data_IF_199423559166
#
_entry.id   IF_199423559166
#
_cell.length_a   1.000
_cell.length_b   1.000
_cell.length_c   1.000
_cell.angle_alpha   90.00
_cell.angle_beta   90.00
_cell.angle_gamma   90.00
#
_symmetry.space_group_name_H-M   'P 1'
#
loop_
_entity.id
_entity.type
_entity.pdbx_description
1 polymer ?
#
# COMPACT_ATOMS: atom_id res chain seq x y z
N UNK A 1 -15.42 -9.59 -0.43
CA UNK A 1 -14.72 -10.61 -0.97
C UNK A 1 -13.54 -9.42 -0.90
N UNK A 2 -11.93 -10.16 -0.36
CA UNK A 2 -10.98 -9.66 -0.01
C UNK A 2 -9.87 -10.09 -0.45
N UNK A 3 -10.57 -10.06 -1.52
CA UNK A 3 -9.08 -10.23 -2.86
C UNK A 3 -8.29 -9.11 -2.97
N UNK A 4 -7.16 -9.59 -3.43
CA UNK A 4 -6.21 -8.34 -3.85
C UNK A 4 -5.96 -7.17 -2.79
N UNK A 5 -6.25 -7.26 -1.60
CA UNK A 5 -6.12 -6.24 -0.32
C UNK A 5 -4.95 -7.30 -0.11
N UNK A 6 -3.62 -6.27 0.41
CA UNK A 6 -2.67 -6.50 0.84
C UNK A 6 -2.81 -7.06 2.66
N UNK A 7 -2.05 -7.28 3.37
CA UNK A 7 -1.84 -7.51 4.72
C UNK A 7 -1.89 -6.11 5.28
N UNK A 8 -1.38 -4.84 5.24
CA UNK A 8 -1.02 -3.94 5.41
C UNK A 8 -2.78 -3.40 5.33
N UNK A 9 -3.56 -3.22 4.10
CA UNK A 9 -4.78 -2.68 4.06
C UNK A 9 -5.62 -2.93 4.86
N UNK A 10 -5.94 -4.05 5.47
CA UNK A 10 -6.60 -4.81 6.30
C UNK A 10 -6.57 -4.77 7.69
N UNK A 11 -5.22 -5.12 7.86
CA UNK A 11 -4.21 -4.64 9.07
C UNK A 11 -3.48 -4.56 9.84
N UNK A 12 -3.18 -2.71 9.29
CA UNK A 12 -1.92 -2.20 8.78
C UNK A 12 -2.11 -1.06 10.56
N UNK A 13 -3.24 -1.30 11.25
CA UNK A 13 -3.93 -0.39 11.71
C UNK A 13 -3.95 -1.02 12.97
N UNK A 14 -4.57 -2.69 12.92
CA UNK A 14 -5.07 -3.55 13.99
C UNK A 14 -3.60 -3.12 15.21
N UNK A 15 -3.80 -3.36 16.73
CA UNK A 15 -3.75 -2.31 17.88
C UNK A 15 -3.46 -3.78 19.20
N UNK A 16 -4.05 -4.94 18.83
CA UNK A 16 -4.32 -5.88 19.76
C UNK A 16 -3.02 -6.45 20.41
N UNK A 17 -2.00 -6.46 19.25
CA UNK A 17 -0.80 -7.20 19.83
C UNK A 17 0.10 -6.14 19.41
N UNK A 18 1.22 -6.22 20.44
CA UNK A 18 2.34 -4.93 19.68
C UNK A 18 3.45 -6.10 19.01
N UNK A 19 3.22 -7.15 18.53
CA UNK A 19 4.13 -8.04 17.63
C UNK A 19 3.72 -8.13 15.96
N UNK A 20 2.81 -7.18 16.34
CA UNK A 20 2.07 -7.48 15.02
C UNK A 20 3.45 -6.18 13.74
N UNK A 21 3.30 -7.03 13.01
CA UNK A 21 3.83 -6.08 11.93
C UNK A 21 3.04 -5.49 11.20
N UNK A 22 3.29 -3.55 11.07
CA UNK A 22 2.34 -3.29 9.94
C UNK A 22 2.55 -1.72 10.49
N UNK A 23 1.23 -0.48 10.23
CA UNK A 23 1.63 1.07 9.53
C UNK A 23 1.60 1.49 11.20
N UNK A 24 1.41 0.84 12.50
CA UNK A 24 1.53 1.76 13.74
C UNK A 24 2.92 2.22 14.09
N UNK A 25 3.46 1.97 13.48
CA UNK A 25 4.77 2.47 14.27
C UNK A 25 5.78 2.82 13.28
N UNK A 26 5.24 3.05 11.71
CA UNK A 26 6.11 3.15 10.94
C UNK A 26 5.41 4.61 9.98
N UNK A 27 6.42 5.46 9.69
CA UNK A 27 5.40 6.54 8.51
C UNK A 27 5.99 6.23 7.47
N UNK A 28 5.04 5.91 6.48
CA UNK A 28 5.26 5.36 5.38
C UNK A 28 4.60 6.64 4.61
N UNK A 29 5.53 6.95 3.76
CA UNK A 29 4.98 8.09 2.58
C UNK A 29 5.67 8.04 1.11
N UNK A 30 4.83 8.78 0.42
CA UNK A 30 5.41 8.64 -1.08
C UNK A 30 5.24 9.93 -1.30
N UNK A 31 6.39 10.34 -2.06
CA UNK A 31 6.82 11.81 -2.52
C UNK A 31 6.19 11.85 -4.21
N UNK A 32 5.44 12.56 -4.12
CA UNK A 32 4.83 12.68 -5.59
C UNK A 32 5.03 13.83 -6.36
N UNK A 33 6.02 13.97 -7.79
CA UNK A 33 6.92 15.26 -8.07
C UNK A 33 6.57 15.47 -9.54
N UNK A 34 5.53 14.71 -10.18
CA UNK A 34 4.92 15.54 -11.48
C UNK A 34 4.31 16.95 -10.94
N UNK A 35 5.62 17.97 -12.36
CA UNK A 35 5.07 19.42 -12.11
C UNK A 35 3.34 19.81 -11.97
N UNK A 36 2.44 18.88 -12.94
CA UNK A 36 1.54 19.47 -13.34
C UNK A 36 0.29 19.31 -11.87
N UNK A 37 0.71 18.57 -10.56
CA UNK A 37 0.03 18.87 -9.50
C UNK A 37 1.15 19.57 -8.74
N UNK A 38 2.18 20.00 -8.60
CA UNK A 38 3.33 20.10 -7.38
C UNK A 38 3.01 21.68 -7.44
N UNK A 39 2.98 22.22 -6.29
CA UNK A 39 2.56 24.13 -5.79
C UNK A 39 3.99 24.25 -6.22
N UNK A 40 4.75 25.18 -6.85
CA UNK A 40 5.88 25.76 -6.63
C UNK A 40 7.63 24.90 -7.15
N UNK A 41 7.16 23.54 -7.84
CA UNK A 41 7.90 22.25 -8.00
C UNK A 41 8.17 21.48 -6.80
N UNK A 42 7.33 22.00 -5.58
CA UNK A 42 7.98 21.15 -4.06
C UNK A 42 6.99 19.74 -4.67
N UNK A 43 7.98 18.57 -4.32
CA UNK A 43 7.49 17.35 -4.34
C UNK A 43 5.99 17.36 -2.95
N UNK A 44 5.09 16.50 -3.52
CA UNK A 44 3.34 16.24 -2.34
C UNK A 44 4.21 15.08 -2.00
N UNK A 45 3.96 15.57 -0.39
CA UNK A 45 3.94 13.78 -0.10
C UNK A 45 2.86 13.67 0.87
N UNK A 46 2.66 12.21 0.57
CA UNK A 46 1.09 11.77 0.75
C UNK A 46 1.56 10.46 1.96
N UNK A 47 0.85 10.07 3.15
CA UNK A 47 1.49 9.38 4.22
C UNK A 47 0.29 8.26 4.19
N UNK A 48 1.05 6.90 4.76
CA UNK A 48 -0.13 6.15 5.08
C UNK A 48 -1.15 6.63 6.32
N UNK A 49 -2.40 6.51 5.75
CA UNK A 49 -3.15 6.81 7.31
C UNK A 49 -4.90 5.89 7.18
N UNK A 50 -5.33 5.99 8.74
CA UNK A 50 -6.30 5.19 8.54
C UNK A 50 -7.44 5.72 7.66
N UNK A 51 -8.38 4.73 6.91
CA UNK A 51 -8.79 5.21 5.55
C UNK A 51 -10.76 4.49 5.36
N UNK A 52 -11.48 5.65 5.45
CA UNK A 52 -12.85 4.61 6.19
C UNK A 52 -13.46 4.53 4.89
N UNK A 53 -13.51 4.70 3.90
CA UNK A 53 -14.41 4.95 2.71
C UNK A 53 -14.40 3.13 2.17
N UNK A 54 -15.16 2.42 2.05
CA UNK A 54 -15.78 1.17 1.75
C UNK A 54 -15.24 0.57 0.42
N UNK A 55 -15.01 1.21 -0.68
CA UNK A 55 -14.71 1.20 -1.94
C UNK A 55 -13.67 2.16 -2.03
N UNK A 56 -12.58 1.71 -3.37
CA UNK A 56 -11.75 2.49 -3.81
C UNK A 56 -12.39 3.62 -5.03
N UNK A 57 -11.95 4.50 -5.50
CA UNK A 57 -11.98 5.17 -6.39
C UNK A 57 -11.59 4.81 -7.69
N UNK A 58 -10.77 4.25 -7.82
CA UNK A 58 -9.93 3.64 -9.12
C UNK A 58 -9.33 1.76 -8.51
N UNK A 59 -9.46 0.85 -9.15
CA UNK A 59 -8.83 -0.44 -9.09
C UNK A 59 -7.20 -0.28 -9.29
N UNK A 60 -6.49 -0.65 -8.05
CA UNK A 60 -5.07 -0.56 -8.66
C UNK A 60 -4.21 -1.48 -9.07
N UNK A 61 -3.37 -0.85 -9.67
CA UNK A 61 -2.87 -1.53 -10.81
C UNK A 61 -2.11 -2.44 -10.17
N UNK A 62 -2.22 -3.92 -10.73
CA UNK A 62 -1.80 -5.11 -10.37
C UNK A 62 -0.88 -6.07 -11.18
N UNK A 63 -0.67 -4.98 -12.28
CA UNK A 63 0.33 -5.91 -13.68
C UNK A 63 1.85 -5.58 -12.95
N UNK A 64 2.54 -6.36 -13.41
CA UNK A 64 4.01 -6.90 -13.27
C UNK A 64 4.58 -5.55 -13.71
N UNK A 65 4.39 -4.96 -14.31
CA UNK A 65 4.94 -3.51 -14.79
C UNK A 65 5.18 -2.39 -13.80
N UNK A 66 3.69 -2.63 -13.90
CA UNK A 66 3.08 -1.49 -12.86
C UNK A 66 3.78 -1.48 -11.45
N UNK A 67 3.54 -2.90 -10.87
CA UNK A 67 3.98 -3.35 -9.65
C UNK A 67 5.85 -2.77 -9.65
N UNK A 68 6.55 -3.18 -10.62
CA UNK A 68 7.90 -3.00 -10.31
C UNK A 68 7.84 -1.57 -10.83
N UNK A 69 7.60 -0.38 -10.91
CA UNK A 69 7.30 1.32 -10.97
C UNK A 69 6.91 1.28 -9.60
N UNK A 70 5.75 0.63 -9.20
CA UNK A 70 5.46 1.40 -7.60
C UNK A 70 6.54 0.76 -6.50
N UNK A 71 7.20 -0.73 -6.92
CA UNK A 71 8.58 -1.04 -5.56
C UNK A 71 9.29 -0.48 -5.91
N UNK A 72 9.80 0.02 -7.21
CA UNK A 72 11.08 0.48 -7.82
C UNK A 72 11.51 1.72 -8.27
N UNK A 73 10.27 2.56 -8.68
CA UNK A 73 10.26 3.50 -9.55
C UNK A 73 11.05 3.08 -10.60
N UNK A 74 11.12 2.49 -10.76
CA UNK A 74 12.22 1.65 -12.43
C UNK A 74 10.79 0.71 -12.73
N UNK A 75 10.66 0.65 -14.10
CA UNK A 75 10.12 0.19 -15.51
C UNK A 75 10.54 -1.65 -15.58
N UNK A 76 11.81 -1.46 -15.20
CA UNK A 76 12.42 -2.39 -15.63
C UNK A 76 13.69 -2.68 -14.40
N UNK A 77 13.31 -3.30 -13.17
CA UNK A 77 14.24 -3.45 -12.15
C UNK A 77 15.13 -4.45 -12.17
N UNK A 78 16.33 -4.44 -12.01
CA UNK A 78 17.49 -5.39 -12.17
C UNK A 78 17.91 -6.29 -10.22
N UNK A 79 18.18 -7.12 -9.97
CA UNK A 79 18.47 -7.94 -9.02
C UNK A 79 19.34 -6.87 -8.02
N UNK A 80 20.21 -5.65 -8.91
CA UNK A 80 20.95 -5.21 -7.55
C UNK A 80 20.19 -3.76 -7.02
N UNK A 81 18.75 -3.67 -7.72
CA UNK A 81 17.99 -2.15 -7.33
C UNK A 81 17.18 -3.11 -6.16
N UNK A 82 17.32 -1.80 -5.00
CA UNK A 82 16.80 -1.94 -3.80
C UNK A 82 15.48 -1.73 -4.21
N UNK A 83 13.98 -2.04 -3.44
CA UNK A 83 12.32 -1.52 -3.62
C UNK A 83 12.87 -0.27 -2.42
N UNK A 84 12.15 0.87 -3.36
CA UNK A 84 12.37 2.07 -2.62
C UNK A 84 10.72 2.23 -1.85
N UNK A 85 9.62 1.32 -2.69
CA UNK A 85 7.99 1.94 -2.23
C UNK A 85 7.67 2.71 -1.97
N UNK A 86 8.44 3.66 -3.42
CA UNK A 86 8.29 4.99 -3.55
C UNK A 86 7.21 5.64 -4.87
N UNK A 87 6.55 4.77 -5.56
CA UNK A 87 6.21 4.66 -6.68
C UNK A 87 4.53 4.81 -6.98
N UNK A 88 3.71 4.06 -5.41
CA UNK A 88 2.25 4.35 -6.00
C UNK A 88 1.82 5.30 -5.99
N UNK A 89 1.65 6.30 -5.79
CA UNK A 89 0.85 7.51 -5.28
C UNK A 89 1.29 7.83 -7.43
N UNK A 90 2.54 8.23 -7.41
CA UNK A 90 3.19 8.66 -8.94
C UNK A 90 2.54 7.41 -10.16
N UNK A 91 2.87 6.28 -9.44
CA UNK A 91 1.70 4.87 -10.71
C UNK A 91 0.74 5.34 -10.97
N UNK A 92 -0.33 5.18 -9.97
CA UNK A 92 -2.02 5.47 -9.84
C UNK A 92 -2.25 6.72 -10.42
N UNK A 93 -1.60 7.71 -9.87
CA UNK A 93 -1.98 9.00 -10.60
C UNK A 93 -2.41 9.08 -12.11
N UNK A 94 -1.10 8.75 -12.99
CA UNK A 94 -0.33 8.58 -14.21
C UNK A 94 -1.42 7.43 -15.10
N UNK A 95 -1.99 6.52 -14.27
CA UNK A 95 -2.34 5.32 -15.10
C UNK A 95 -4.18 5.82 -14.70
N UNK A 96 -4.57 6.76 -13.84
CA UNK A 96 -5.94 7.35 -13.71
C UNK A 96 -5.97 8.59 -13.89
N UNK A 97 -5.38 9.31 -14.69
CA UNK A 97 -5.14 10.94 -15.25
C UNK A 97 -5.94 11.33 -13.85
N UNK A 98 -5.59 10.80 -12.56
CA UNK A 98 -5.98 11.49 -11.43
C UNK A 98 -4.62 12.19 -10.69
N UNK A 99 -5.79 13.22 -9.35
CA UNK A 99 -4.73 13.44 -8.58
C UNK A 99 -3.85 12.57 -7.28
N UNK A 100 -3.01 13.07 -6.97
CA UNK A 100 -2.59 11.98 -5.86
C UNK A 100 -3.12 12.21 -4.48
N UNK A 101 -4.04 12.93 -4.67
CA UNK A 101 -5.37 12.65 -3.70
C UNK A 101 -5.65 12.11 -3.69
N UNK A 102 -6.68 11.87 -4.82
CA UNK A 102 -8.16 10.89 -5.29
C UNK A 102 -7.23 9.24 -5.24
N UNK A 103 -5.77 9.32 -5.39
CA UNK A 103 -5.00 7.93 -5.66
C UNK A 103 -4.29 7.56 -4.11
N UNK A 104 -4.80 8.31 -3.17
CA UNK A 104 -3.97 8.09 -2.37
C UNK A 104 -4.46 6.84 -1.20
N UNK A 105 -5.42 6.35 -1.60
CA UNK A 105 -5.96 5.02 -0.69
C UNK A 105 -5.25 4.11 -1.12
N UNK A 106 -4.41 3.89 -2.24
CA UNK A 106 -3.35 2.91 -2.92
C UNK A 106 -2.39 2.77 -1.48
N UNK A 107 -1.96 3.56 -0.37
CA UNK A 107 -1.09 3.37 0.66
C UNK A 107 -1.58 3.50 1.74
N UNK A 108 -3.23 3.87 1.84
CA UNK A 108 -3.78 3.90 3.25
C UNK A 108 -4.68 2.57 3.59
N UNK A 109 -4.56 2.35 4.85
CA UNK A 109 -5.11 1.25 5.35
C UNK A 109 -6.23 1.45 6.50
N UNK A 110 -7.32 0.59 6.18
CA UNK A 110 -8.41 0.28 7.56
C UNK A 110 -8.56 0.43 9.01
N UNK A 111 -8.80 1.52 9.24
CA UNK A 111 -8.82 1.49 10.92
C UNK A 111 -9.42 0.10 11.38
N UNK A 112 -9.05 -0.09 12.47
CA UNK A 112 -9.07 -1.61 13.51
C UNK A 112 -10.66 -1.88 13.64
N UNK A 113 -11.51 -0.52 13.31
CA UNK A 113 -12.72 -0.07 13.72
C UNK A 113 -13.69 -1.16 12.40
N UNK A 114 -13.05 -0.61 11.26
CA UNK A 114 -13.79 -1.15 10.00
C UNK A 114 -13.78 -3.10 9.94
N UNK A 115 -12.27 -3.12 10.03
CA UNK A 115 -12.28 -4.45 10.71
C UNK A 115 -12.21 -5.07 11.43
N UNK A 116 -13.28 -4.92 12.42
CA UNK A 116 -13.25 -5.06 14.07
C UNK A 116 -13.64 -7.04 13.84
N UNK A 117 -14.23 -7.29 12.81
CA UNK A 117 -14.82 -8.87 12.83
C UNK A 117 -13.67 -9.79 12.49
N UNK A 118 -12.77 -9.04 11.74
CA UNK A 118 -11.52 -9.54 11.08
C UNK A 118 -10.42 -9.78 12.37
N UNK A 119 -10.36 -8.30 12.97
CA UNK A 119 -9.35 -8.32 14.08
C UNK A 119 -9.88 -9.19 15.42
N UNK A 120 -10.92 -9.49 15.66
CA UNK A 120 -12.11 -10.03 16.35
C UNK A 120 -11.30 -11.74 16.51
N UNK A 121 -11.57 -12.35 14.93
CA UNK A 121 -10.88 -13.60 14.64
C UNK A 121 -9.89 -13.75 14.26
N UNK A 122 -8.77 -12.17 14.39
CA UNK A 122 -7.54 -12.84 14.56
C UNK A 122 -6.88 -13.36 15.98
N UNK A 123 -7.42 -12.17 16.78
CA UNK A 123 -7.48 -12.29 18.14
C UNK A 123 -7.47 -13.59 19.13
N UNK A 124 -8.43 -14.13 18.28
CA UNK A 124 -8.66 -15.76 19.01
C UNK A 124 -8.04 -17.13 18.29
N UNK A 125 -7.93 -16.79 17.47
CA UNK A 125 -6.80 -17.81 16.56
C UNK A 125 -5.49 -17.60 16.00
N UNK A 126 -4.94 -18.57 15.22
CA UNK A 126 -3.63 -18.10 15.11
C UNK A 126 -3.43 -17.16 13.42
N UNK A 127 -2.91 -16.25 13.69
CA UNK A 127 -2.60 -15.35 12.60
C UNK A 127 -1.45 -15.34 12.22
N UNK A 128 -0.91 -14.90 10.57
CA UNK A 128 0.50 -14.90 10.34
C UNK A 128 0.40 -13.24 9.66
N UNK A 129 1.65 -12.47 9.91
CA UNK A 129 1.57 -11.28 9.13
C UNK A 129 2.75 -11.40 8.55
N UNK A 130 3.60 -12.18 8.44
CA UNK A 130 4.94 -12.27 7.12
C UNK A 130 4.50 -13.71 6.49
N UNK A 131 3.37 -13.72 6.16
CA UNK A 131 2.99 -14.95 5.07
C UNK A 131 2.71 -14.59 3.69
N UNK A 132 4.29 -14.82 2.92
CA UNK A 132 4.09 -14.02 1.12
C UNK A 132 4.01 -15.69 0.53
N UNK A 133 2.89 -14.97 -0.87
CA UNK A 133 3.38 -16.20 -1.67
C UNK A 133 4.24 -15.92 -2.40
N UNK A 134 4.66 -17.06 -3.17
CA UNK A 134 5.29 -17.03 -4.00
C UNK A 134 4.65 -16.22 -5.50
N UNK A 135 5.00 -15.39 -6.31
CA UNK A 135 4.05 -14.57 -7.37
C UNK A 135 3.60 -15.51 -8.45
N UNK A 136 2.90 -16.40 -8.15
CA UNK A 136 1.96 -16.95 -9.32
C UNK A 136 1.55 -15.58 -10.51
N UNK A 137 1.61 -15.38 -11.87
CA UNK A 137 1.54 -14.51 -12.60
C UNK A 137 0.19 -13.85 -12.46
N UNK A 138 -0.17 -13.48 -11.77
CA UNK A 138 -1.73 -13.37 -11.50
C UNK A 138 -2.68 -12.69 -10.09
N UNK A 139 -1.62 -12.52 -9.36
CA UNK A 139 -2.00 -12.38 -7.70
C UNK A 139 -0.34 -12.30 -7.16
N UNK A 140 -0.70 -10.57 -6.78
CA UNK A 140 0.50 -10.19 -6.12
C UNK A 140 0.07 -9.75 -4.34
N UNK A 141 0.42 -10.85 -3.42
CA UNK A 141 0.27 -10.16 -1.98
C UNK A 141 1.62 -8.93 -1.81
N UNK A 142 0.89 -7.86 -1.61
CA UNK A 142 2.72 -7.03 -0.98
C UNK A 142 2.40 -7.37 0.34
N UNK A 143 3.83 -7.23 0.90
CA UNK A 143 4.38 -7.15 2.71
C UNK A 143 5.37 -6.30 2.37
N UNK A 144 5.01 -5.33 2.45
CA UNK A 144 6.16 -4.01 2.75
C UNK A 144 7.69 -4.78 4.03
N UNK A 145 8.67 -5.44 2.61
CA UNK A 145 9.75 -5.75 4.19
C UNK A 145 10.26 -4.29 5.13
N UNK A 146 9.89 -4.61 6.39
CA UNK A 146 9.94 -3.36 7.41
C UNK A 146 11.28 -4.58 7.89
N UNK A 147 12.58 -3.70 7.67
CA UNK A 147 13.49 -4.05 8.00
C UNK A 147 14.09 -2.94 9.09
#
# INVERSE_FOLDING_TARGET
MMENHSFDNIAGYWDFRPDIDNLRNIEFCNNYTNPSYTIYNEPIQICAAPYEQEVPLFDPDHNFAGTSYELYQNWNPTNDDIPTMGGFIERESDLHNSTPGDTSFVIKAYSQQKTNILATIAQNFAFWDSYVSWPLPYQFYFEFPVT
#
